data_IF_005465763943
#
_entry.id   IF_005465763943
#
_cell.length_a   1.000
_cell.length_b   1.000
_cell.length_c   1.000
_cell.angle_alpha   90.00
_cell.angle_beta   90.00
_cell.angle_gamma   90.00
#
_symmetry.space_group_name_H-M   'P 1'
#
loop_
_entity.id
_entity.type
_entity.pdbx_description
1 polymer ?
#
# COMPACT_ATOMS: atom_id res chain seq x y z
N UNK A 1 12.18 3.73 25.90
CA UNK A 1 11.94 2.90 24.53
C UNK A 1 12.67 2.51 23.03
N UNK A 2 12.45 1.15 22.85
CA UNK A 2 13.19 1.38 21.75
C UNK A 2 11.93 1.33 20.74
N UNK A 3 11.55 2.59 19.83
CA UNK A 3 10.43 2.68 19.22
C UNK A 3 10.48 2.40 17.83
N UNK A 4 10.62 1.01 17.12
CA UNK A 4 10.49 0.54 16.11
C UNK A 4 9.58 1.10 14.63
N UNK A 5 10.54 2.09 14.17
CA UNK A 5 9.80 2.87 12.62
C UNK A 5 9.75 1.95 11.82
N UNK A 6 8.28 2.12 11.52
CA UNK A 6 7.73 1.70 10.32
C UNK A 6 7.78 2.56 8.70
N UNK A 7 7.71 2.26 7.69
CA UNK A 7 8.13 3.22 6.41
C UNK A 7 8.76 2.81 5.49
N UNK A 8 8.17 4.18 4.31
CA UNK A 8 8.66 3.46 2.90
C UNK A 8 10.17 4.10 3.01
N UNK A 9 10.90 3.00 2.51
CA UNK A 9 12.14 3.06 2.06
C UNK A 9 12.91 3.89 0.97
N UNK A 10 13.96 4.60 1.14
CA UNK A 10 14.22 5.58 0.23
C UNK A 10 15.32 4.69 -0.60
N UNK A 11 15.78 3.55 -0.17
CA UNK A 11 16.84 2.41 -0.76
C UNK A 11 15.93 1.79 -1.88
N UNK A 12 16.02 2.22 -3.04
CA UNK A 12 15.74 1.07 -4.37
C UNK A 12 16.56 -0.45 -4.01
N UNK A 13 16.09 -1.44 -3.82
CA UNK A 13 16.60 -2.58 -3.82
C UNK A 13 16.92 -3.34 -5.24
N UNK A 14 17.75 -4.26 -5.63
CA UNK A 14 17.97 -4.30 -7.15
C UNK A 14 17.20 -5.61 -7.74
N UNK A 15 16.74 -4.84 -8.54
CA UNK A 15 14.93 -5.94 -9.39
C UNK A 15 15.69 -7.39 -9.57
N UNK A 16 15.30 -8.25 -9.48
CA UNK A 16 15.91 -9.68 -9.92
C UNK A 16 16.45 -9.50 -11.13
N UNK A 17 17.39 -10.70 -10.83
CA UNK A 17 18.45 -10.80 -12.49
C UNK A 17 19.55 -10.59 -12.29
N UNK A 18 20.58 -10.36 -13.50
CA UNK A 18 21.97 -9.84 -13.12
C UNK A 18 21.86 -8.42 -13.49
N UNK A 19 23.20 -7.55 -12.85
CA UNK A 19 23.11 -6.39 -13.08
C UNK A 19 24.37 -6.02 -13.11
N UNK A 20 24.70 -5.24 -14.27
CA UNK A 20 25.82 -4.62 -14.62
C UNK A 20 26.32 -3.65 -13.16
N UNK A 21 27.79 -3.57 -13.29
CA UNK A 21 28.32 -2.96 -12.50
C UNK A 21 27.86 -1.35 -12.64
N UNK A 22 27.85 -0.67 -14.00
CA UNK A 22 27.47 0.75 -14.16
C UNK A 22 25.76 1.00 -13.55
N UNK A 23 25.13 0.10 -13.56
CA UNK A 23 24.03 0.51 -13.17
C UNK A 23 23.71 0.24 -11.78
N UNK A 24 24.36 -0.67 -10.82
CA UNK A 24 25.29 -1.21 -9.17
C UNK A 24 25.39 0.89 -9.02
N UNK A 25 26.09 1.16 -9.84
CA UNK A 25 26.69 2.49 -9.10
C UNK A 25 25.53 3.52 -9.62
N UNK A 26 24.78 3.59 -11.01
CA UNK A 26 24.04 4.60 -11.03
C UNK A 26 22.57 4.49 -9.55
N UNK A 27 22.24 3.17 -9.50
CA UNK A 27 21.08 2.93 -8.63
C UNK A 27 21.59 3.58 -7.37
N UNK A 28 23.38 3.28 -6.73
CA UNK A 28 23.83 3.57 -5.44
C UNK A 28 23.70 5.39 -5.55
N UNK A 29 24.28 5.81 -6.50
CA UNK A 29 24.13 7.33 -6.54
C UNK A 29 22.58 7.99 -6.58
N UNK A 30 21.83 7.44 -7.06
CA UNK A 30 20.31 7.36 -7.04
C UNK A 30 19.94 7.30 -5.61
N UNK A 31 20.15 6.26 -4.64
CA UNK A 31 19.52 6.59 -3.70
C UNK A 31 19.90 7.16 -2.59
N UNK A 32 21.24 7.83 -2.55
CA UNK A 32 21.75 8.87 -1.67
C UNK A 32 21.15 9.97 -1.96
N UNK A 33 20.69 10.74 -3.89
CA UNK A 33 20.23 11.50 -3.86
C UNK A 33 18.49 11.83 -3.33
N UNK A 34 18.29 10.28 -2.97
CA UNK A 34 16.80 9.92 -2.43
C UNK A 34 16.69 9.94 -0.86
N UNK A 35 17.71 9.66 -0.27
CA UNK A 35 17.93 10.30 1.00
C UNK A 35 18.18 11.64 1.37
N UNK A 36 18.84 12.04 0.51
CA UNK A 36 19.57 13.85 0.82
C UNK A 36 18.22 14.64 0.47
N UNK A 37 17.45 14.21 -0.52
CA UNK A 37 15.88 14.85 -0.72
C UNK A 37 15.62 14.94 -0.06
N UNK A 38 14.87 13.73 0.78
CA UNK A 38 14.30 13.38 2.16
C UNK A 38 14.72 14.24 3.09
N UNK A 39 16.20 14.25 3.60
CA UNK A 39 16.14 14.81 5.09
C UNK A 39 16.14 16.56 4.23
N UNK A 40 16.26 17.33 2.83
CA UNK A 40 16.47 18.36 3.39
C UNK A 40 15.12 18.82 3.26
N UNK A 41 14.26 17.94 2.21
CA UNK A 41 12.78 19.11 1.87
C UNK A 41 11.39 17.59 2.31
N UNK A 42 11.93 16.54 3.04
CA UNK A 42 10.33 15.86 4.05
C UNK A 42 10.39 14.83 2.62
N UNK A 43 10.65 14.98 1.84
CA UNK A 43 10.71 13.91 0.49
C UNK A 43 11.14 14.04 -0.64
N UNK A 44 11.41 12.76 -1.38
CA UNK A 44 12.09 12.16 -2.83
C UNK A 44 11.58 12.42 -3.64
N UNK A 45 12.28 12.01 -5.13
CA UNK A 45 11.22 11.81 -6.33
C UNK A 45 10.41 10.86 -6.47
N UNK A 46 11.51 9.59 -5.69
CA UNK A 46 10.69 8.41 -5.37
C UNK A 46 8.93 8.30 -4.91
N UNK A 47 9.12 9.29 -3.68
CA UNK A 47 7.88 9.67 -3.05
C UNK A 47 6.89 10.44 -4.12
N UNK A 48 7.77 11.14 -4.81
CA UNK A 48 6.09 12.22 -6.14
C UNK A 48 6.03 10.84 -6.81
N UNK A 49 6.21 9.96 -7.29
CA UNK A 49 6.03 9.14 -8.29
C UNK A 49 5.06 7.81 -8.05
N UNK A 50 4.73 7.94 -6.31
CA UNK A 50 3.31 7.29 -5.94
C UNK A 50 3.46 7.86 -4.23
N UNK A 51 2.40 8.47 -4.52
CA UNK A 51 2.47 9.47 -3.12
C UNK A 51 1.32 9.05 -2.29
N UNK A 52 0.47 8.12 -3.06
CA UNK A 52 -0.48 7.21 -2.68
C UNK A 52 0.03 6.14 -1.96
N UNK A 53 0.90 5.32 -2.43
CA UNK A 53 2.11 4.17 -1.63
C UNK A 53 2.64 4.60 -0.34
N UNK A 54 3.17 5.76 -0.95
CA UNK A 54 3.83 6.45 0.18
C UNK A 54 3.38 7.07 1.50
N UNK A 55 2.41 7.50 1.26
CA UNK A 55 1.12 7.65 2.61
C UNK A 55 0.42 6.96 3.17
N UNK A 56 0.41 5.57 2.65
CA UNK A 56 -0.26 4.44 3.45
C UNK A 56 0.99 3.73 3.82
N UNK A 57 2.16 3.61 3.19
CA UNK A 57 3.25 3.19 4.44
C UNK A 57 3.49 3.93 5.15
N UNK A 58 3.49 5.31 5.28
CA UNK A 58 4.12 5.88 6.01
C UNK A 58 3.41 7.00 7.36
N UNK A 59 2.20 6.53 6.57
CA UNK A 59 1.07 7.26 8.03
C UNK A 59 0.53 6.31 8.83
N UNK A 60 0.63 5.12 8.65
CA UNK A 60 0.29 3.94 9.65
C UNK A 60 1.41 3.77 10.91
N UNK A 61 2.65 4.04 10.54
CA UNK A 61 3.88 4.31 11.22
C UNK A 61 3.88 5.02 12.26
N UNK A 62 4.07 6.52 11.70
CA UNK A 62 3.75 7.51 12.15
C UNK A 62 2.19 7.98 13.49
N UNK A 63 1.23 7.12 12.81
CA UNK A 63 0.02 7.42 13.81
C UNK A 63 0.07 6.02 14.97
N UNK A 64 0.93 5.24 14.39
CA UNK A 64 1.31 4.36 15.74
C UNK A 64 1.76 4.80 16.76
N UNK A 65 3.41 5.28 16.41
CA UNK A 65 3.87 6.25 17.25
C UNK A 65 3.61 7.45 18.02
N UNK A 66 2.87 7.64 18.03
CA UNK A 66 1.91 8.69 18.01
C UNK A 66 1.36 7.99 19.43
N UNK A 67 0.77 7.17 18.82
CA UNK A 67 -0.12 6.25 19.78
C UNK A 67 0.75 5.40 20.85
N UNK A 68 1.88 4.96 20.98
CA UNK A 68 2.57 4.41 21.53
C UNK A 68 3.34 5.14 22.66
N UNK A 69 3.23 6.97 22.32
CA UNK A 69 4.30 7.82 22.67
C UNK A 69 3.40 9.02 23.44
N UNK A 70 1.92 8.42 23.03
CA UNK A 70 0.90 10.23 23.27
C UNK A 70 0.83 9.40 25.18
N UNK A 71 1.03 10.85 25.85
CA UNK A 71 0.66 11.12 27.38
C UNK A 71 -0.99 11.92 27.51
N UNK A 72 -1.31 12.24 26.02
CA UNK A 72 -3.07 12.56 26.52
C UNK A 72 -3.80 12.63 25.44
N UNK A 73 -5.06 12.67 25.48
CA UNK A 73 -5.71 12.81 24.34
C UNK A 73 -6.56 14.06 24.20
N UNK A 74 -7.37 14.38 22.47
CA UNK A 74 -8.12 15.94 22.26
C UNK A 74 -9.76 15.62 23.17
N UNK A 75 -9.59 16.80 23.49
CA UNK A 75 -10.87 17.54 23.42
C UNK A 75 -11.97 16.95 23.14
N UNK A 76 -12.63 15.57 23.56
CA UNK A 76 -13.76 14.89 23.20
C UNK A 76 -15.08 16.44 23.50
N UNK A 77 -15.87 16.93 22.39
CA UNK A 77 -17.61 17.77 22.57
C UNK A 77 -17.91 16.84 23.91
N UNK A 78 -17.46 17.79 25.07
CA UNK A 78 -18.04 17.52 26.21
C UNK A 78 -17.36 16.89 27.65
N UNK A 79 -16.04 16.47 27.00
CA UNK A 79 -15.45 16.68 28.11
C UNK A 79 -13.94 17.96 28.20
N UNK A 80 -13.25 17.87 29.32
CA UNK A 80 -12.12 19.16 29.46
C UNK A 80 -10.85 18.06 29.52
N UNK A 81 -10.05 19.10 28.42
CA UNK A 81 -8.83 18.02 28.21
C UNK A 81 -8.08 18.30 29.22
N UNK A 82 -7.69 16.99 29.74
CA UNK A 82 -6.82 16.61 31.12
C UNK A 82 -5.32 16.34 30.25
N UNK A 83 -4.65 17.59 29.71
CA UNK A 83 -3.24 17.67 29.89
C UNK A 83 -2.38 16.95 30.95
N UNK A 84 -2.03 15.86 31.05
CA UNK A 84 -1.26 15.45 32.30
C UNK A 84 0.10 16.49 32.76
N UNK A 85 0.07 17.64 33.29
CA UNK A 85 0.87 18.20 33.53
C UNK A 85 1.23 18.11 35.06
N UNK A 86 1.96 17.06 35.65
CA UNK A 86 2.63 17.37 37.20
C UNK A 86 2.08 17.20 38.14
N UNK A 87 1.20 17.07 38.03
CA UNK A 87 0.71 16.66 39.87
C UNK A 87 0.35 15.70 40.24
N UNK A 88 1.15 15.50 40.80
CA UNK A 88 1.26 13.70 41.92
C UNK A 88 -0.03 13.22 42.35
N UNK A 89 -1.17 13.22 41.70
CA UNK A 89 -2.22 12.63 42.42
C UNK A 89 -2.55 11.74 41.18
N UNK A 90 -2.51 10.44 41.68
CA UNK A 90 -2.58 8.96 41.03
C UNK A 90 -4.27 8.90 40.44
N UNK A 91 -4.90 9.54 40.43
CA UNK A 91 -6.57 9.10 40.46
C UNK A 91 -7.44 9.95 39.55
N UNK A 92 -6.81 10.98 38.73
CA UNK A 92 -7.29 11.70 37.53
C UNK A 92 -6.98 11.31 36.23
N UNK A 93 -6.66 10.06 36.37
CA UNK A 93 -6.40 9.64 34.78
C UNK A 93 -7.59 8.91 34.31
N UNK A 94 -8.10 10.22 33.74
CA UNK A 94 -9.48 9.86 32.77
C UNK A 94 -9.17 9.05 31.40
N UNK A 95 -8.89 6.97 31.99
CA UNK A 95 -8.36 6.13 31.58
C UNK A 95 -10.08 5.92 30.65
N UNK A 96 -10.83 6.31 30.30
CA UNK A 96 -12.07 6.10 29.62
C UNK A 96 -11.57 7.07 28.53
N UNK A 97 -11.21 8.73 28.77
CA UNK A 97 -10.29 9.37 27.32
C UNK A 97 -9.51 8.39 26.78
N UNK A 98 -8.05 8.19 27.38
CA UNK A 98 -7.04 7.37 26.96
C UNK A 98 -7.40 6.41 26.07
N UNK A 99 -8.42 5.78 26.89
CA UNK A 99 -8.95 4.15 25.94
C UNK A 99 -9.19 4.51 24.48
N UNK A 100 -10.24 5.49 24.39
CA UNK A 100 -11.39 6.50 23.38
C UNK A 100 -10.09 6.75 22.47
N UNK A 101 -9.22 7.17 22.93
CA UNK A 101 -7.94 7.75 22.45
C UNK A 101 -7.47 6.93 21.38
N UNK A 102 -6.81 5.96 22.09
CA UNK A 102 -6.35 4.37 21.84
C UNK A 102 -6.90 3.76 20.68
N UNK A 103 -8.29 3.77 20.74
CA UNK A 103 -8.79 2.82 20.19
C UNK A 103 -9.53 3.51 18.37
N UNK A 104 -9.41 5.24 18.36
CA UNK A 104 -9.53 5.92 17.51
C UNK A 104 -8.01 5.36 16.73
N UNK A 105 -7.13 5.94 17.15
CA UNK A 105 -5.74 6.09 16.36
C UNK A 105 -5.53 4.40 15.81
N UNK A 106 -6.28 3.30 16.42
CA UNK A 106 -6.06 1.61 16.60
C UNK A 106 -6.70 1.74 14.87
N UNK A 107 -8.04 2.31 15.22
CA UNK A 107 -9.20 2.21 13.89
C UNK A 107 -8.53 2.71 12.38
N UNK A 108 -8.13 3.98 12.94
CA UNK A 108 -7.14 4.90 11.70
C UNK A 108 -6.25 3.75 11.16
N UNK A 109 -5.11 3.40 11.92
CA UNK A 109 -4.22 2.62 11.58
C UNK A 109 -4.64 1.63 10.83
N UNK A 110 -5.76 0.78 11.33
CA UNK A 110 -6.19 -0.79 10.46
C UNK A 110 -6.60 0.10 9.19
N UNK A 111 -7.65 1.02 9.06
CA UNK A 111 -8.09 0.76 8.33
C UNK A 111 -7.01 1.81 6.84
N UNK A 112 -6.20 2.27 7.44
CA UNK A 112 -4.97 2.50 6.25
C UNK A 112 -4.16 1.52 5.81
N UNK A 113 -3.40 0.58 6.58
CA UNK A 113 -3.17 -0.81 6.60
C UNK A 113 -4.27 -1.48 5.30
N UNK A 114 -5.42 -1.44 5.94
CA UNK A 114 -6.29 -2.71 4.81
C UNK A 114 -6.51 -1.86 3.91
N UNK A 115 -6.15 -0.77 3.28
CA UNK A 115 -6.33 -0.02 2.43
C UNK A 115 -5.10 -0.02 1.50
N UNK A 116 -4.16 -0.39 1.45
CA UNK A 116 -3.11 -0.75 0.89
C UNK A 116 -2.78 -2.18 0.55
N UNK A 117 -2.58 -2.16 -0.74
CA UNK A 117 -2.57 -3.91 -1.41
C UNK A 117 -1.58 -4.69 -0.63
N UNK A 118 -0.20 -4.51 0.04
CA UNK A 118 0.96 -5.57 0.43
C UNK A 118 0.53 -6.12 1.95
N UNK A 119 -0.32 -4.53 2.81
CA UNK A 119 -0.22 -4.86 4.33
C UNK A 119 -2.25 -5.48 4.61
N UNK A 120 -2.87 -5.34 3.43
CA UNK A 120 -4.39 -5.53 3.73
C UNK A 120 -4.43 -7.33 3.87
N UNK A 121 -5.24 -7.30 4.78
CA UNK A 121 -5.33 -8.87 5.21
C UNK A 121 -6.13 -9.68 4.43
N UNK A 122 -6.97 -9.39 3.66
CA UNK A 122 -8.28 -10.07 3.01
C UNK A 122 -6.95 -10.18 1.19
N UNK A 123 -7.54 -11.58 1.36
CA UNK A 123 -6.11 -12.00 0.09
C UNK A 123 -7.55 -12.29 -1.44
N UNK A 124 -7.57 -12.94 -2.37
CA UNK A 124 -8.01 -13.31 -3.05
C UNK A 124 -7.81 -14.31 -3.52
N UNK A 125 -9.34 -15.30 -2.96
CA UNK A 125 -8.93 -16.85 -3.10
C UNK A 125 -8.72 -17.51 -4.24
N UNK A 126 -8.63 -17.17 -5.39
CA UNK A 126 -8.81 -17.27 -6.45
C UNK A 126 -7.13 -16.97 -6.96
N UNK A 127 -6.39 -16.61 -6.21
CA UNK A 127 -5.03 -16.02 -6.75
C UNK A 127 -4.10 -17.23 -7.21
N UNK A 128 -4.08 -18.26 -6.60
CA UNK A 128 -3.13 -19.53 -6.33
C UNK A 128 -3.88 -19.94 -7.94
N UNK A 129 -4.63 -20.16 -7.77
CA UNK A 129 -5.42 -21.19 -9.11
C UNK A 129 -5.45 -20.19 -10.23
N UNK A 130 -5.65 -19.32 -9.68
CA UNK A 130 -5.48 -18.06 -11.32
C UNK A 130 -3.70 -18.07 -11.60
N UNK A 131 -3.21 -17.88 -10.79
CA UNK A 131 -1.61 -17.97 -11.19
C UNK A 131 -0.69 -19.35 -11.62
N UNK A 132 -1.49 -20.45 -11.56
CA UNK A 132 -1.31 -22.30 -11.71
C UNK A 132 -1.84 -21.61 -13.54
N UNK A 133 -3.04 -21.35 -13.33
CA UNK A 133 -3.92 -21.18 -15.15
C UNK A 133 -2.93 -20.19 -15.58
N UNK A 134 -2.45 -19.76 -15.49
CA UNK A 134 -1.89 -18.55 -16.05
C UNK A 134 0.09 -19.10 -16.79
N UNK A 135 0.52 -20.07 -15.56
CA UNK A 135 2.04 -20.85 -15.78
C UNK A 135 1.56 -21.71 -17.52
N UNK A 136 0.30 -22.60 -16.52
CA UNK A 136 -0.29 -23.99 -17.87
C UNK A 136 -0.79 -22.65 -19.08
N UNK A 137 -1.43 -21.78 -19.33
CA UNK A 137 -1.48 -20.77 -20.40
C UNK A 137 -0.51 -20.41 -20.88
N UNK A 138 0.72 -20.25 -20.29
CA UNK A 138 2.17 -19.47 -20.66
C UNK A 138 2.89 -20.75 -21.56
N UNK A 139 2.90 -21.97 -20.56
CA UNK A 139 3.36 -23.63 -21.37
C UNK A 139 3.07 -23.79 -22.33
N UNK A 140 1.79 -23.76 -22.43
CA UNK A 140 0.84 -24.27 -23.72
C UNK A 140 0.69 -23.42 -25.10
N UNK A 141 0.71 -22.15 -24.71
CA UNK A 141 0.46 -20.91 -26.16
C UNK A 141 1.68 -19.88 -26.18
N UNK A 142 2.83 -20.09 -25.08
CA UNK A 142 3.92 -19.12 -24.80
C UNK A 142 3.61 -17.58 -24.35
N UNK A 143 4.54 -16.89 -24.43
CA UNK A 143 4.45 -15.82 -23.62
C UNK A 143 3.65 -14.47 -24.37
N UNK A 144 2.35 -14.24 -24.15
CA UNK A 144 0.98 -13.91 -24.21
C UNK A 144 0.40 -14.22 -25.19
N UNK A 145 0.49 -15.55 -25.20
CA UNK A 145 -0.34 -16.40 -26.46
C UNK A 145 0.44 -16.17 -27.66
N UNK A 146 1.61 -16.42 -27.56
CA UNK A 146 2.64 -16.20 -29.04
C UNK A 146 1.68 -17.43 -29.92
N UNK A 147 1.66 -18.65 -29.77
CA UNK A 147 0.83 -19.55 -30.71
C UNK A 147 -0.55 -19.46 -30.76
N UNK A 148 -1.07 -18.66 -30.72
CA UNK A 148 -2.42 -18.24 -30.65
C UNK A 148 -2.64 -17.44 -31.62
N UNK A 149 -1.49 -16.76 -32.32
CA UNK A 149 -1.73 -15.99 -33.33
C UNK A 149 -1.91 -16.48 -34.47
N UNK A 150 -2.99 -15.51 -35.85
CA UNK A 150 -3.79 -16.14 -36.67
C UNK A 150 -2.07 -15.41 -38.20
N UNK A 151 -1.77 -16.39 -39.13
CA UNK A 151 -0.84 -15.67 -40.21
C UNK A 151 -1.87 -14.34 -40.57
N UNK A 152 -3.05 -13.79 -40.47
CA UNK A 152 -3.64 -12.54 -40.62
C UNK A 152 -3.29 -11.35 -39.85
N UNK A 153 -3.06 -12.10 -38.72
CA UNK A 153 -2.91 -10.87 -37.41
C UNK A 153 -1.63 -10.82 -37.95
N UNK A 154 -0.22 -11.62 -37.84
CA UNK A 154 0.74 -11.56 -38.24
C UNK A 154 1.00 -10.73 -39.02
N UNK A 155 0.76 -10.78 -40.65
CA UNK A 155 0.38 -9.64 -41.85
C UNK A 155 0.30 -8.59 -40.88
N UNK A 156 -1.34 -8.08 -40.17
CA UNK A 156 -1.64 -6.50 -39.89
C UNK A 156 -0.28 -6.06 -39.00
N UNK A 157 0.18 -7.21 -38.00
CA UNK A 157 1.01 -6.46 -37.20
C UNK A 157 1.97 -6.12 -37.90
N UNK A 158 2.81 -6.90 -38.61
CA UNK A 158 3.49 -6.68 -39.80
C UNK A 158 3.65 -5.06 -40.44
N UNK A 159 2.36 -4.68 -40.75
CA UNK A 159 1.74 -3.26 -41.46
C UNK A 159 1.85 -2.20 -40.44
N UNK A 160 0.99 -2.57 -39.31
CA UNK A 160 0.26 -1.39 -38.27
C UNK A 160 1.87 -1.02 -37.07
N UNK A 161 2.44 -2.13 -37.12
CA UNK A 161 3.32 -2.03 -36.08
C UNK A 161 2.38 -2.38 -34.29
N UNK A 162 1.29 -2.69 -34.73
CA UNK A 162 0.31 -3.26 -33.67
C UNK A 162 0.94 -4.43 -32.76
N UNK A 163 1.10 -4.82 -32.18
CA UNK A 163 0.60 -6.09 -31.49
C UNK A 163 -0.34 -6.62 -30.68
N UNK A 164 -0.99 -7.72 -30.85
CA UNK A 164 -2.00 -8.48 -30.04
C UNK A 164 -1.10 -9.36 -29.30
N UNK A 165 -2.10 -9.04 -27.76
CA UNK A 165 -1.40 -9.52 -26.47
C UNK A 165 -2.60 -10.81 -26.15
N UNK A 166 -2.40 -12.06 -25.61
CA UNK A 166 -3.51 -12.49 -25.86
C UNK A 166 -3.27 -13.05 -23.79
N UNK A 167 -4.48 -13.28 -23.40
CA UNK A 167 -4.69 -13.45 -21.79
C UNK A 167 -5.74 -14.65 -21.66
N UNK A 168 -5.45 -15.24 -20.71
CA UNK A 168 -6.12 -16.38 -20.33
C UNK A 168 -7.16 -16.67 -20.87
N UNK A 169 -8.11 -15.42 -20.37
CA UNK A 169 -9.58 -15.84 -21.12
C UNK A 169 -10.03 -15.65 -22.17
N UNK A 170 -8.77 -15.37 -22.97
CA UNK A 170 -9.02 -15.35 -24.55
C UNK A 170 -9.48 -16.62 -25.05
N UNK A 171 -8.98 -17.56 -23.99
CA UNK A 171 -9.38 -18.90 -24.59
C UNK A 171 -10.40 -19.63 -23.39
N UNK A 172 -11.41 -20.70 -24.04
CA UNK A 172 -12.42 -21.27 -23.14
C UNK A 172 -12.28 -21.64 -21.71
N UNK A 173 -11.02 -22.42 -21.55
CA UNK A 173 -10.59 -23.51 -20.82
C UNK A 173 -9.78 -22.31 -19.60
N UNK A 174 -9.71 -21.17 -19.68
CA UNK A 174 -9.20 -20.68 -18.76
C UNK A 174 -10.26 -19.15 -18.25
N UNK A 175 -11.40 -18.91 -19.18
CA UNK A 175 -12.34 -17.96 -19.14
C UNK A 175 -12.55 -17.57 -18.14
N UNK A 176 -13.33 -18.76 -17.08
CA UNK A 176 -14.20 -19.39 -16.06
C UNK A 176 -13.21 -18.94 -14.66
N UNK A 177 -11.78 -19.12 -14.91
CA UNK A 177 -11.21 -19.11 -13.92
C UNK A 177 -10.63 -17.18 -13.69
N UNK A 178 -10.61 -16.76 -14.91
CA UNK A 178 -10.07 -15.57 -14.76
C UNK A 178 -11.30 -14.54 -14.58
N UNK A 179 -12.28 -14.92 -14.93
CA UNK A 179 -13.66 -14.05 -14.81
C UNK A 179 -13.76 -13.99 -13.15
N UNK A 180 -13.63 -15.48 -12.48
CA UNK A 180 -13.68 -15.23 -10.86
C UNK A 180 -13.11 -14.05 -10.22
N UNK A 181 -11.67 -14.69 -10.71
CA UNK A 181 -10.82 -14.10 -10.50
C UNK A 181 -10.57 -12.55 -10.35
N UNK A 182 -11.26 -12.22 -11.25
CA UNK A 182 -11.36 -10.42 -11.52
C UNK A 182 -12.33 -9.95 -10.60
N UNK A 183 -13.46 -10.76 -10.39
CA UNK A 183 -14.99 -10.40 -9.42
C UNK A 183 -14.60 -10.16 -8.52
N UNK A 184 -13.55 -11.04 -8.02
CA UNK A 184 -13.19 -11.05 -6.35
C UNK A 184 -11.84 -9.87 -6.38
N UNK A 185 -11.21 -9.54 -7.13
CA UNK A 185 -10.29 -8.84 -6.75
C UNK A 185 -11.10 -7.07 -7.07
N UNK A 186 -11.97 -6.99 -7.82
CA UNK A 186 -12.86 -5.88 -7.77
C UNK A 186 -13.73 -6.08 -6.83
N UNK A 187 -14.13 -6.66 -6.20
CA UNK A 187 -14.61 -6.46 -4.58
C UNK A 187 -13.66 -6.27 -3.57
N UNK A 188 -12.49 -7.21 -3.68
CA UNK A 188 -11.41 -6.47 -2.74
C UNK A 188 -10.56 -4.65 -3.08
N UNK A 189 -10.80 -4.54 -4.75
CA UNK A 189 -10.70 -3.43 -4.66
C UNK A 189 -11.50 -2.03 -3.82
N UNK A 190 -13.11 -2.65 -4.17
CA UNK A 190 -14.13 -1.39 -3.32
C UNK A 190 -13.99 -1.58 -1.72
N UNK A 191 -13.26 -2.56 -1.04
CA UNK A 191 -12.92 -2.75 -0.12
C UNK A 191 -12.32 -1.83 0.65
N UNK A 192 -10.70 -1.92 -0.48
CA UNK A 192 -9.91 -1.16 -0.27
C UNK A 192 -10.33 -0.01 -0.33
N UNK A 193 -10.84 1.06 -1.20
CA UNK A 193 -11.66 1.59 -1.16
C UNK A 193 -12.65 2.84 -0.14
N UNK A 194 -13.47 1.47 0.19
CA UNK A 194 -14.03 1.91 1.51
C UNK A 194 -13.31 2.10 3.05
N UNK A 195 -12.05 1.20 2.90
CA UNK A 195 -11.34 1.71 3.91
C UNK A 195 -10.70 2.78 3.78
N UNK A 196 -10.15 3.07 2.83
CA UNK A 196 -9.74 4.50 2.33
C UNK A 196 -10.44 5.80 2.44
N UNK A 197 -11.60 5.57 2.41
CA UNK A 197 -12.37 6.84 2.51
C UNK A 197 -12.57 6.97 3.85
N UNK A 198 -12.81 5.67 4.53
CA UNK A 198 -13.22 5.67 5.87
C UNK A 198 -11.93 6.53 6.91
N UNK A 199 -10.77 5.83 6.68
CA UNK A 199 -9.57 6.75 6.80
C UNK A 199 -9.01 8.03 7.28
N UNK A 200 -9.74 8.49 5.85
CA UNK A 200 -9.49 10.25 5.38
C UNK A 200 -10.41 11.08 6.12
N UNK A 201 -11.76 9.83 6.56
CA UNK A 201 -13.01 10.65 6.95
C UNK A 201 -12.22 11.02 8.74
N UNK A 202 -11.54 9.68 9.26
CA UNK A 202 -11.42 10.03 10.38
C UNK A 202 -10.12 10.77 10.38
N UNK A 203 -9.32 10.94 9.59
CA UNK A 203 -7.63 11.85 9.40
C UNK A 203 -8.58 13.49 9.22
N UNK A 204 -9.62 13.53 8.89
CA UNK A 204 -10.72 15.15 8.94
C UNK A 204 -11.02 15.04 9.59
N UNK A 205 -11.84 13.92 10.67
CA UNK A 205 -12.42 14.69 11.24
C UNK A 205 -11.36 14.80 13.16
N UNK A 206 -10.22 14.17 12.81
CA UNK A 206 -8.93 14.10 14.02
C UNK A 206 -7.83 15.04 13.26
N UNK A 207 -7.71 15.92 12.30
CA UNK A 207 -6.71 16.60 11.29
C UNK A 207 -5.87 17.51 12.60
N UNK A 208 -6.41 17.91 13.64
CA UNK A 208 -6.25 19.50 14.25
C UNK A 208 -5.86 18.94 15.80
N UNK A 209 -5.93 17.32 15.85
CA UNK A 209 -5.83 16.64 17.11
C UNK A 209 -4.51 15.19 16.97
N UNK A 210 -4.10 15.40 15.93
CA UNK A 210 -2.59 14.40 15.44
C UNK A 210 -1.22 15.05 16.13
N UNK A 211 -1.27 15.44 17.22
CA UNK A 211 0.19 15.68 18.27
C UNK A 211 -0.27 15.49 19.67
N UNK A 212 0.97 15.85 20.27
CA UNK A 212 1.47 14.81 21.60
C UNK A 212 2.12 16.30 21.89
#
# INVERSE_FOLDING_TARGET
MNIEKTGKTCIEKKYKGFEKPVDKIKRWKRNIRFIFQRVKYGYCDSDVWSIDYWFLMVMPGMLKQLKDTTHSYPDFCGNTSHALFGTGKSDDVDNAGMKKWDDILSEMIFLLNESNEDTCTKKNKYEEDYHKAYQEFREKYGKHGQKLRTEDEIAREKQEGLYRLYHPGDVPEYKEIEDRYFEESRKLDQYRDECKDRAIDMFKEWFWDLWD
#
